data_IF_199393736445
#
_entry.id   IF_199393736445
#
_cell.length_a   1.000
_cell.length_b   1.000
_cell.length_c   1.000
_cell.angle_alpha   90.00
_cell.angle_beta   90.00
_cell.angle_gamma   90.00
#
_symmetry.space_group_name_H-M   'P 1'
#
loop_
_entity.id
_entity.type
_entity.pdbx_description
1 polymer ?
#
# COMPACT_ATOMS: atom_id res chain seq x y z
N UNK A 1 10.57 -22.78 29.16
CA UNK A 1 9.36 -22.27 28.62
C UNK A 1 9.41 -20.46 28.40
N UNK A 2 10.26 -19.78 29.52
CA UNK A 2 10.54 -18.60 29.86
C UNK A 2 11.07 -17.61 28.40
N UNK A 3 12.65 -18.10 28.32
CA UNK A 3 13.15 -17.92 26.83
C UNK A 3 12.43 -17.57 25.99
N UNK A 4 11.43 -18.63 25.41
CA UNK A 4 10.52 -18.47 23.98
C UNK A 4 9.56 -17.59 24.50
N UNK A 5 8.70 -17.39 25.52
CA UNK A 5 7.86 -16.03 25.55
C UNK A 5 8.80 -15.24 25.37
N UNK A 6 10.01 -14.71 25.78
CA UNK A 6 10.94 -13.55 25.39
C UNK A 6 11.01 -13.18 23.75
N UNK A 7 11.41 -14.66 22.86
CA UNK A 7 11.51 -14.17 21.66
C UNK A 7 10.48 -13.84 21.24
N UNK A 8 9.37 -14.66 21.37
CA UNK A 8 8.41 -14.36 20.91
C UNK A 8 7.51 -12.65 20.77
N UNK A 9 7.95 -12.17 22.02
CA UNK A 9 7.35 -10.85 22.83
C UNK A 9 8.02 -9.99 21.82
N UNK A 10 9.21 -9.96 21.69
CA UNK A 10 10.08 -9.42 21.14
C UNK A 10 9.69 -9.38 19.13
N UNK A 11 9.67 -10.52 19.35
CA UNK A 11 9.29 -10.77 17.60
C UNK A 11 8.17 -9.97 17.51
N UNK A 12 6.76 -10.34 18.26
CA UNK A 12 5.29 -9.41 18.40
C UNK A 12 5.55 -7.96 18.43
N UNK A 13 6.67 -7.15 19.08
CA UNK A 13 6.79 -6.41 19.61
C UNK A 13 7.34 -5.21 17.71
N UNK A 14 8.63 -5.85 17.17
CA UNK A 14 9.19 -5.61 16.23
C UNK A 14 7.97 -6.06 14.78
N UNK A 15 7.26 -6.52 14.83
CA UNK A 15 6.01 -6.87 13.93
C UNK A 15 4.76 -6.11 14.24
N UNK A 16 4.37 -4.96 15.55
CA UNK A 16 3.83 -4.11 15.32
C UNK A 16 4.56 -2.70 14.99
N UNK A 17 5.69 -2.49 15.54
CA UNK A 17 6.04 -1.44 15.23
C UNK A 17 6.67 -1.01 14.42
N UNK A 18 7.44 -2.04 13.18
CA UNK A 18 8.01 -1.90 11.99
C UNK A 18 7.26 -1.17 11.07
N UNK A 19 5.92 -1.44 10.60
CA UNK A 19 5.25 -0.72 9.74
C UNK A 19 4.85 0.88 10.36
N UNK A 20 4.39 0.93 11.30
CA UNK A 20 4.20 2.63 11.58
C UNK A 20 5.16 3.31 11.66
N UNK A 21 6.93 2.55 12.40
CA UNK A 21 8.08 3.46 11.89
C UNK A 21 8.36 3.41 10.57
N UNK A 22 8.07 2.81 9.46
CA UNK A 22 8.56 2.83 8.33
C UNK A 22 7.48 4.17 7.40
N UNK A 23 6.44 4.05 7.93
CA UNK A 23 5.38 4.94 7.23
C UNK A 23 5.78 6.58 8.33
N UNK A 24 6.34 6.63 9.44
CA UNK A 24 7.10 7.88 9.94
C UNK A 24 8.25 8.35 9.24
N UNK A 25 8.75 7.28 8.56
CA UNK A 25 10.01 7.65 8.60
C UNK A 25 9.95 7.98 6.80
N UNK A 26 9.18 7.45 6.02
CA UNK A 26 8.44 7.63 4.52
C UNK A 26 7.97 9.14 4.94
N UNK A 27 7.33 10.07 5.54
CA UNK A 27 7.12 11.24 5.73
C UNK A 27 8.35 12.62 6.00
N UNK A 28 9.36 12.03 6.19
CA UNK A 28 10.68 13.09 6.71
C UNK A 28 10.60 13.30 4.93
N UNK A 29 10.74 14.79 5.10
CA UNK A 29 11.24 15.40 3.58
C UNK A 29 13.03 15.41 3.88
N UNK A 30 13.56 15.46 2.84
CA UNK A 30 14.94 15.55 3.10
C UNK A 30 15.79 16.57 1.90
N UNK A 31 16.42 16.92 2.01
CA UNK A 31 16.92 17.77 1.03
C UNK A 31 18.34 17.22 0.49
N UNK A 32 19.34 17.03 0.77
CA UNK A 32 20.22 16.20 0.51
C UNK A 32 19.88 14.43 -0.61
N UNK A 33 21.17 14.52 -1.49
CA UNK A 33 21.09 12.76 -1.85
C UNK A 33 21.45 12.23 -0.74
N UNK A 34 22.84 12.61 0.10
CA UNK A 34 23.23 11.73 1.31
C UNK A 34 22.05 11.38 2.31
N UNK A 35 21.46 12.34 2.88
CA UNK A 35 20.36 12.06 3.73
C UNK A 35 19.23 11.23 3.09
N UNK A 36 18.36 11.08 1.99
CA UNK A 36 18.07 10.95 0.95
C UNK A 36 18.32 9.26 0.96
N UNK A 37 19.88 8.98 0.66
CA UNK A 37 20.29 7.39 0.47
C UNK A 37 19.92 6.76 1.90
N UNK A 38 20.59 7.80 3.35
CA UNK A 38 20.57 7.45 4.40
C UNK A 38 19.23 6.85 5.13
N UNK A 39 18.00 7.89 5.29
CA UNK A 39 16.75 7.98 5.20
C UNK A 39 15.89 6.22 4.18
N UNK A 40 16.65 5.86 3.13
CA UNK A 40 16.27 4.58 2.56
C UNK A 40 16.36 3.69 3.02
N UNK A 41 18.00 3.83 3.76
CA UNK A 41 18.47 1.66 4.55
C UNK A 41 17.97 2.03 5.29
N UNK A 42 17.55 3.14 6.23
CA UNK A 42 16.85 2.89 8.04
C UNK A 42 15.28 2.19 7.54
N UNK A 43 14.62 3.21 6.04
CA UNK A 43 13.23 2.60 6.35
C UNK A 43 13.53 1.42 5.69
N UNK A 44 14.26 1.27 4.90
CA UNK A 44 14.52 -0.39 4.27
C UNK A 44 14.19 -1.66 4.90
N UNK A 45 15.27 -1.20 6.22
CA UNK A 45 15.57 -2.13 7.39
C UNK A 45 14.25 -2.38 8.29
N UNK A 46 13.72 -1.41 8.27
CA UNK A 46 11.76 -1.56 9.22
C UNK A 46 10.93 -2.40 8.02
N UNK A 47 11.39 -1.57 6.74
CA UNK A 47 10.26 -2.85 6.21
C UNK A 47 10.58 -4.23 6.46
N UNK A 48 12.16 -4.18 5.68
CA UNK A 48 12.38 -5.54 5.62
C UNK A 48 12.01 -6.31 7.00
N UNK A 49 12.43 -5.54 8.16
CA UNK A 49 12.18 -6.78 9.49
C UNK A 49 11.07 -6.77 9.71
N UNK A 50 9.50 -5.76 9.50
CA UNK A 50 7.99 -5.73 9.54
C UNK A 50 7.67 -7.60 8.58
N UNK A 51 8.42 -7.04 7.08
CA UNK A 51 7.97 -8.15 6.06
C UNK A 51 8.25 -9.81 6.52
N UNK A 52 9.10 -9.76 6.34
CA UNK A 52 10.09 -10.94 7.21
C UNK A 52 9.13 -11.90 8.53
N UNK A 53 8.97 -11.13 9.35
CA UNK A 53 8.41 -11.35 11.04
C UNK A 53 6.78 -11.60 10.32
N UNK A 54 5.73 -11.00 9.55
CA UNK A 54 4.95 -10.98 9.56
C UNK A 54 4.65 -11.93 8.87
N UNK A 55 5.68 -11.97 7.31
CA UNK A 55 5.68 -12.54 6.41
C UNK A 55 5.40 -14.50 7.42
N UNK A 56 6.91 -14.62 8.29
CA UNK A 56 6.45 -16.24 8.82
C UNK A 56 5.61 -16.61 9.71
N UNK A 57 4.72 -15.25 9.96
CA UNK A 57 3.59 -15.81 11.36
C UNK A 57 2.71 -15.93 10.49
N UNK A 58 1.94 -15.56 9.09
CA UNK A 58 1.06 -16.14 7.89
C UNK A 58 1.50 -17.60 7.63
N UNK A 59 2.82 -18.01 7.43
CA UNK A 59 3.34 -18.82 6.69
C UNK A 59 3.21 -20.47 7.48
N UNK A 60 3.53 -19.92 8.67
CA UNK A 60 3.59 -20.76 10.32
C UNK A 60 1.89 -21.68 10.38
N UNK A 61 1.76 -22.74 10.13
CA UNK A 61 0.53 -23.57 9.92
C UNK A 61 0.24 -23.71 11.36
N UNK A 62 1.24 -24.23 12.68
CA UNK A 62 0.72 -24.17 13.90
C UNK A 62 0.90 -22.85 14.85
N UNK A 63 0.49 -21.77 14.23
CA UNK A 63 0.64 -20.35 14.60
C UNK A 63 -1.00 -19.97 15.23
N UNK A 64 -1.26 -19.82 16.40
CA UNK A 64 -2.71 -19.24 16.81
C UNK A 64 -3.19 -18.01 15.52
N UNK A 65 -4.42 -17.82 15.49
CA UNK A 65 -4.72 -16.70 14.84
C UNK A 65 -4.47 -15.18 14.76
N UNK A 66 -4.48 -15.24 16.34
CA UNK A 66 -3.86 -13.98 16.81
C UNK A 66 -2.31 -12.97 16.32
N UNK A 67 -1.28 -14.17 16.50
CA UNK A 67 -0.29 -13.43 15.62
C UNK A 67 -0.03 -13.28 14.36
N UNK A 68 -1.10 -14.09 13.61
CA UNK A 68 -0.94 -14.21 11.93
C UNK A 68 -2.18 -12.73 11.85
N UNK A 69 -3.13 -12.61 12.43
CA UNK A 69 -3.75 -11.03 12.31
C UNK A 69 -2.34 -9.72 12.37
N UNK A 70 -1.73 -9.85 13.19
CA UNK A 70 -1.09 -9.22 13.69
C UNK A 70 0.08 -9.00 12.09
N UNK A 71 0.65 -10.38 12.19
CA UNK A 71 1.01 -10.63 11.06
C UNK A 71 1.22 -9.77 9.44
N UNK A 72 -0.31 -10.08 9.11
CA UNK A 72 -0.73 -9.44 8.35
C UNK A 72 -1.03 -8.13 8.32
N UNK A 73 -1.30 -7.20 9.50
CA UNK A 73 -1.23 -5.84 9.46
C UNK A 73 0.22 -5.21 9.60
N UNK A 74 1.07 -6.08 9.89
CA UNK A 74 2.62 -6.00 9.76
C UNK A 74 3.24 -5.70 8.38
N UNK A 75 2.20 -6.95 7.58
CA UNK A 75 3.13 -6.70 5.75
C UNK A 75 2.11 -5.28 4.82
N UNK A 76 0.47 -5.53 5.81
CA UNK A 76 0.09 -3.64 5.02
C UNK A 76 0.67 -2.39 5.38
N UNK A 77 1.60 -2.82 6.52
CA UNK A 77 1.62 -1.41 6.84
C UNK A 77 3.29 -1.09 6.37
N UNK A 78 3.67 -1.80 5.75
CA UNK A 78 4.95 -1.88 5.44
C UNK A 78 4.89 -1.80 4.16
N UNK A 79 3.87 -2.58 3.59
CA UNK A 79 3.59 -2.07 2.04
C UNK A 79 2.82 -0.47 1.69
N UNK A 80 2.24 0.36 2.90
CA UNK A 80 1.96 1.19 2.76
C UNK A 80 3.39 2.20 2.69
N UNK A 81 4.52 2.00 3.84
CA UNK A 81 5.57 2.71 4.09
C UNK A 81 6.02 2.66 2.69
N UNK A 82 6.68 1.46 2.20
CA UNK A 82 7.37 1.59 1.15
C UNK A 82 6.58 2.18 -0.12
N UNK A 83 5.21 1.98 -0.21
CA UNK A 83 4.52 2.81 -1.25
C UNK A 83 5.10 4.77 -0.73
N UNK A 84 4.64 4.82 0.32
CA UNK A 84 4.53 6.12 0.37
C UNK A 84 6.02 6.85 0.16
N UNK A 85 7.34 5.58 -0.13
CA UNK A 85 8.73 6.31 -0.11
C UNK A 85 9.15 6.26 -1.22
N UNK A 86 8.60 5.12 -2.09
CA UNK A 86 9.84 4.95 -3.57
C UNK A 86 8.24 5.43 -4.68
N UNK A 87 6.97 5.07 -4.11
CA UNK A 87 5.90 4.69 -5.11
C UNK A 87 4.73 5.46 -4.79
N UNK A 88 5.02 6.61 -4.51
CA UNK A 88 3.86 7.93 -4.44
C UNK A 88 2.86 7.70 -4.90
N UNK A 89 2.86 7.80 -6.37
CA UNK A 89 1.86 7.45 -7.71
C UNK A 89 1.04 6.02 -7.39
N UNK A 90 2.12 5.12 -7.30
CA UNK A 90 1.07 3.74 -7.36
C UNK A 90 0.50 3.61 -6.29
N UNK A 91 -1.14 3.67 -6.56
CA UNK A 91 -2.13 3.40 -5.83
C UNK A 91 -2.50 2.39 -5.35
N UNK A 92 -2.29 1.10 -5.57
CA UNK A 92 -3.29 0.01 -5.43
C UNK A 92 -4.10 -0.69 -4.76
N UNK A 93 -4.11 0.21 -3.33
CA UNK A 93 -5.34 0.07 -1.92
C UNK A 93 -6.22 1.14 -3.09
N UNK A 94 -5.92 2.35 -3.54
CA UNK A 94 -7.28 2.90 -4.12
C UNK A 94 -8.18 2.62 -5.42
N UNK A 95 -7.69 1.56 -6.00
CA UNK A 95 -8.22 0.66 -6.92
C UNK A 95 -9.26 0.33 -6.43
N UNK A 96 -8.57 -0.89 -5.31
CA UNK A 96 -9.14 -2.14 -4.15
C UNK A 96 -10.61 -1.55 -3.68
N UNK A 97 -10.36 -0.22 -3.09
CA UNK A 97 -11.15 0.81 -2.51
C UNK A 97 -12.64 0.95 -3.29
N UNK A 98 -11.68 1.64 -4.71
CA UNK A 98 -12.80 2.17 -5.32
C UNK A 98 -13.60 0.99 -5.68
N UNK A 99 -13.21 -0.25 -6.02
CA UNK A 99 -14.07 -1.39 -6.44
C UNK A 99 -14.50 -2.17 -5.29
N UNK A 100 -14.45 -1.48 -3.93
CA UNK A 100 -14.94 -2.32 -3.01
C UNK A 100 -16.05 -1.59 -2.43
N UNK A 101 -15.91 -0.06 -2.68
CA UNK A 101 -17.04 1.01 -2.68
C UNK A 101 -18.17 0.49 -3.59
N UNK A 102 -17.91 0.60 -4.65
CA UNK A 102 -19.07 0.02 -6.19
C UNK A 102 -20.11 -1.47 -5.00
N UNK A 103 -19.12 -2.37 -4.79
CA UNK A 103 -19.61 -3.28 -4.18
C UNK A 103 -20.43 -3.22 -2.76
N UNK A 104 -20.21 -1.99 -2.40
CA UNK A 104 -20.85 -1.60 -0.73
C UNK A 104 -21.90 -1.34 -0.96
N UNK A 105 -21.95 0.12 -2.14
CA UNK A 105 -23.32 0.82 -2.66
C UNK A 105 -24.19 -0.26 -2.88
N UNK A 106 -23.66 -1.16 -3.84
CA UNK A 106 -24.34 -2.31 -4.48
C UNK A 106 -25.29 -2.85 -3.40
N UNK A 107 -24.75 -3.35 -2.43
CA UNK A 107 -25.87 -3.72 -1.76
C UNK A 107 -25.97 -2.66 -0.03
N UNK A 108 -25.96 -1.25 -0.54
CA UNK A 108 -26.95 -0.43 0.01
C UNK A 108 -25.95 -0.23 1.40
N UNK A 109 -24.91 -0.92 1.13
CA UNK A 109 -23.68 -0.33 3.18
C UNK A 109 -23.29 0.61 2.74
N UNK A 110 -22.84 1.46 3.77
CA UNK A 110 -22.16 2.63 4.16
C UNK A 110 -20.69 2.57 3.52
N UNK A 111 -20.37 3.72 2.47
CA UNK A 111 -19.24 3.25 2.00
C UNK A 111 -18.06 3.96 2.78
N UNK A 112 -16.66 3.83 2.54
CA UNK A 112 -15.73 3.87 2.89
C UNK A 112 -14.86 4.92 2.52
N UNK A 113 -15.07 5.96 3.11
CA UNK A 113 -14.04 7.50 2.39
C UNK A 113 -13.22 7.56 2.11
N UNK A 114 -13.24 7.78 0.68
CA UNK A 114 -11.58 7.82 0.37
C UNK A 114 -11.24 9.23 -0.09
N UNK A 115 -10.09 9.60 0.60
CA UNK A 115 -9.50 10.92 0.84
C UNK A 115 -9.53 11.12 -0.78
N UNK A 116 -10.31 12.81 -0.82
CA UNK A 116 -10.31 13.55 -2.41
C UNK A 116 -9.26 13.74 -3.18
N UNK A 117 -8.18 13.47 -2.46
CA UNK A 117 -6.58 13.96 -2.94
C UNK A 117 -6.46 12.38 -3.76
N UNK A 118 -7.26 11.37 -3.72
CA UNK A 118 -6.47 10.06 -3.90
C UNK A 118 -7.51 10.06 -5.44
N UNK A 119 -8.69 10.43 -5.52
CA UNK A 119 -9.19 10.65 -6.45
C UNK A 119 -9.00 11.60 -7.88
N UNK A 120 -8.28 12.95 -7.56
CA UNK A 120 -7.51 13.84 -8.54
C UNK A 120 -6.55 13.99 -8.82
N UNK A 121 -5.43 13.14 -8.37
CA UNK A 121 -4.06 13.20 -8.54
C UNK A 121 -3.98 12.38 -9.87
N UNK A 122 -3.91 12.92 -10.95
CA UNK A 122 -3.23 12.22 -11.71
C UNK A 122 -2.04 12.54 -11.93
N UNK A 123 -1.05 10.59 -11.65
CA UNK A 123 0.06 10.49 -12.37
C UNK A 123 0.15 11.22 -13.55
N UNK A 124 0.99 12.41 -12.89
CA UNK A 124 2.13 13.49 -13.58
C UNK A 124 3.26 12.72 -14.33
N UNK A 125 3.90 11.38 -13.56
CA UNK A 125 5.20 10.14 -14.37
C UNK A 125 4.90 9.27 -14.21
N UNK A 126 4.10 8.23 -14.04
CA UNK A 126 3.86 6.77 -13.96
C UNK A 126 3.92 6.37 -15.85
N UNK A 127 4.66 5.07 -16.07
CA UNK A 127 4.57 4.40 -17.36
C UNK A 127 2.94 4.56 -17.39
N UNK A 128 2.49 5.43 -18.59
CA UNK A 128 1.42 5.29 -19.63
C UNK A 128 0.76 3.96 -20.12
N UNK A 129 1.54 2.97 -19.28
CA UNK A 129 1.29 1.28 -19.86
C UNK A 129 -0.82 1.81 -19.51
N UNK A 130 -1.52 1.84 -20.34
CA UNK A 130 -2.97 2.01 -20.58
C UNK A 130 -3.67 0.72 -20.45
N UNK A 131 -3.54 0.48 -19.17
CA UNK A 131 -4.07 -0.85 -18.25
C UNK A 131 -5.44 -0.08 -18.31
N UNK A 132 -6.07 0.21 -19.01
CA UNK A 132 -8.03 0.42 -19.76
C UNK A 132 -8.16 -1.40 -19.97
N UNK A 133 -8.95 -1.60 -18.83
CA UNK A 133 -9.69 -2.90 -18.77
C UNK A 133 -10.94 -2.75 -19.36
N UNK A 134 -10.94 -1.50 -19.67
CA UNK A 134 -12.38 -1.58 -20.54
C UNK A 134 -11.98 -0.62 -21.60
N UNK A 135 -11.67 -0.79 -22.96
CA UNK A 135 -11.74 0.01 -23.92
C UNK A 135 -13.06 0.26 -24.64
N UNK A 136 -13.61 1.48 -23.87
CA UNK A 136 -14.82 2.34 -24.66
C UNK A 136 -14.03 3.79 -24.73
N UNK A 137 -13.90 3.81 -26.23
CA UNK A 137 -13.35 5.06 -27.39
C UNK A 137 -14.36 6.02 -26.89
N UNK A 138 -14.12 6.93 -26.21
CA UNK A 138 -14.76 7.94 -26.07
C UNK A 138 -14.46 9.31 -27.19
N UNK A 139 -15.30 9.11 -28.38
CA UNK A 139 -15.27 9.73 -29.10
C UNK A 139 -15.06 11.04 -29.87
N UNK A 140 -14.45 11.66 -28.84
CA UNK A 140 -14.02 13.26 -28.28
C UNK A 140 -12.23 13.53 -29.72
N UNK A 141 -12.33 12.84 -30.76
CA UNK A 141 -11.00 12.59 -31.32
C UNK A 141 -11.28 13.57 -32.77
N UNK A 142 -12.73 13.93 -33.05
CA UNK A 142 -12.90 14.57 -33.93
C UNK A 142 -12.87 14.32 -35.27
N UNK A 143 -12.98 12.81 -35.22
CA UNK A 143 -12.95 12.25 -36.70
C UNK A 143 -14.21 10.98 -36.64
N UNK A 144 -15.36 11.28 -36.17
CA UNK A 144 -16.69 10.84 -36.14
C UNK A 144 -17.22 11.35 -37.78
N UNK A 145 -17.55 10.20 -38.72
CA UNK A 145 -18.13 10.46 -40.05
C UNK A 145 -19.20 11.10 -40.42
N UNK A 146 -19.38 12.44 -39.68
CA UNK A 146 -20.22 13.15 -39.73
C UNK A 146 -20.10 14.87 -40.67
N UNK A 147 -19.06 13.56 -41.85
CA UNK A 147 -19.03 14.90 -42.75
C UNK A 147 -19.66 14.30 -44.76
N UNK A 148 -20.62 13.78 -44.81
CA UNK A 148 -20.97 13.90 -45.97
C UNK A 148 -22.87 14.11 -45.97
N UNK A 149 -23.14 15.08 -46.21
CA UNK A 149 -24.32 15.10 -46.42
C UNK A 149 -24.91 16.83 -46.67
#
# INVERSE_FOLDING_TARGET
MESLVVLVTILLAIAIISGPIAIGIARIKTQSPITLMLKRIIHGAFVLMGTMVGGQWIFIPSLPLFPRLIGVTSIVLCYIGSRNEYFPEFRIFAILTKKLNGFLQQKGWKTIPVRKEIIENKPEFGPVAKWRPFGGSNGKDGHGPSGQH
#
